data_IF_719591735047
#
_entry.id   IF_719591735047
#
_cell.length_a   1.000
_cell.length_b   1.000
_cell.length_c   1.000
_cell.angle_alpha   90.00
_cell.angle_beta   90.00
_cell.angle_gamma   90.00
#
_symmetry.space_group_name_H-M   'P 1'
#
loop_
_entity.id
_entity.type
_entity.pdbx_description
1 polymer ?
#
# COMPACT_ATOMS: atom_id res chain seq x y z
N UNK A 1 15.75 -19.82 -25.92
CA UNK A 1 14.42 -19.29 -25.79
C UNK A 1 14.01 -20.48 -24.23
N UNK A 2 14.20 -21.58 -23.78
CA UNK A 2 13.92 -22.55 -22.66
C UNK A 2 13.96 -21.96 -21.59
N UNK A 3 15.18 -20.75 -21.02
CA UNK A 3 14.89 -19.74 -19.58
C UNK A 3 14.04 -19.13 -19.84
N UNK A 4 13.39 -18.23 -20.70
CA UNK A 4 12.30 -17.36 -20.70
C UNK A 4 10.93 -18.21 -19.93
N UNK A 5 10.72 -19.65 -20.43
CA UNK A 5 9.66 -19.97 -19.91
C UNK A 5 9.56 -20.41 -18.65
N UNK A 6 11.22 -21.06 -18.10
CA UNK A 6 10.96 -21.53 -16.64
C UNK A 6 10.63 -20.45 -15.61
N UNK A 7 11.29 -19.48 -16.18
CA UNK A 7 11.15 -17.76 -15.27
C UNK A 7 9.83 -17.61 -15.11
N UNK A 8 8.92 -17.61 -16.30
CA UNK A 8 7.16 -17.22 -16.42
C UNK A 8 6.74 -18.05 -15.37
N UNK A 9 6.93 -19.38 -15.56
CA UNK A 9 6.29 -20.38 -14.62
C UNK A 9 6.51 -20.39 -13.23
N UNK A 10 7.95 -19.77 -12.80
CA UNK A 10 8.40 -19.51 -11.23
C UNK A 10 7.61 -18.14 -10.67
N UNK A 11 7.38 -17.23 -11.37
CA UNK A 11 6.92 -15.73 -11.27
C UNK A 11 5.59 -15.90 -11.28
N UNK A 12 4.73 -17.08 -11.80
CA UNK A 12 3.22 -17.39 -11.59
C UNK A 12 3.20 -18.03 -10.37
N UNK A 13 3.75 -18.92 -10.18
CA UNK A 13 3.72 -19.88 -9.21
C UNK A 13 4.45 -18.97 -7.79
N UNK A 14 5.31 -18.05 -7.44
CA UNK A 14 5.30 -16.90 -6.76
C UNK A 14 4.12 -16.30 -6.35
N UNK A 15 3.55 -15.42 -7.48
CA UNK A 15 2.03 -14.58 -7.14
C UNK A 15 1.63 -15.46 -6.41
N UNK A 16 0.77 -16.64 -7.29
CA UNK A 16 -0.14 -18.08 -6.18
C UNK A 16 0.11 -17.77 -4.70
N UNK A 17 1.52 -17.85 -4.37
CA UNK A 17 2.06 -18.36 -2.85
C UNK A 17 1.56 -16.75 -2.36
N UNK A 18 2.13 -15.38 -2.67
CA UNK A 18 1.31 -14.47 -2.33
C UNK A 18 -0.40 -14.10 -2.22
N UNK A 19 -0.39 -14.12 -3.38
CA UNK A 19 -2.31 -13.81 -3.50
C UNK A 19 -2.25 -15.22 -2.29
N UNK A 20 -2.25 -16.25 -2.34
CA UNK A 20 -2.74 -16.93 -1.56
C UNK A 20 -2.41 -16.86 0.42
N UNK A 21 -1.38 -16.25 0.38
CA UNK A 21 -1.34 -15.99 1.86
C UNK A 21 -1.81 -14.52 2.21
N UNK A 22 -1.75 -13.47 1.43
CA UNK A 22 -2.79 -12.36 1.68
C UNK A 22 -3.97 -12.74 1.63
N UNK A 23 -4.86 -13.33 1.02
CA UNK A 23 -6.31 -13.94 1.33
C UNK A 23 -6.55 -14.36 2.83
N UNK A 24 -5.36 -15.65 3.28
CA UNK A 24 -5.61 -16.21 4.68
C UNK A 24 -5.53 -15.65 5.67
N UNK A 25 -4.27 -14.20 5.60
CA UNK A 25 -4.46 -13.58 6.37
C UNK A 25 -5.31 -12.17 6.56
N UNK A 26 -6.30 -11.96 5.62
CA UNK A 26 -7.57 -11.54 5.69
C UNK A 26 -8.69 -12.39 7.09
N UNK A 27 -8.53 -13.53 7.54
CA UNK A 27 -9.05 -14.68 7.90
C UNK A 27 -8.73 -14.84 8.98
N UNK A 28 -7.00 -14.66 9.54
CA UNK A 28 -6.52 -15.05 10.71
C UNK A 28 -4.90 -14.61 10.30
N UNK A 29 -4.34 -14.64 11.72
CA UNK A 29 -2.91 -14.08 12.06
C UNK A 29 -1.91 -14.81 11.37
N UNK A 30 -1.09 -14.61 10.64
CA UNK A 30 0.20 -14.88 10.33
C UNK A 30 0.96 -16.01 11.07
N UNK A 31 0.83 -15.85 12.21
CA UNK A 31 1.57 -17.61 12.82
C UNK A 31 0.45 -18.16 13.14
N UNK A 32 -0.64 -18.37 12.52
CA UNK A 32 -1.51 -19.24 12.55
C UNK A 32 -1.93 -20.31 11.24
N UNK A 33 -1.21 -19.83 10.21
CA UNK A 33 -1.07 -19.60 9.06
C UNK A 33 -0.13 -20.84 8.57
N UNK A 34 -0.19 -21.83 7.82
CA UNK A 34 0.64 -23.63 7.54
C UNK A 34 1.55 -23.14 6.10
N UNK A 35 2.06 -23.73 5.68
CA UNK A 35 2.45 -24.19 4.64
C UNK A 35 1.80 -24.59 3.74
N UNK A 36 1.17 -25.72 4.31
CA UNK A 36 -0.05 -26.53 3.99
C UNK A 36 -1.25 -25.70 3.78
N UNK A 37 -1.83 -24.63 4.34
CA UNK A 37 -2.73 -23.77 4.49
C UNK A 37 -2.54 -22.86 3.32
N UNK A 38 -1.11 -22.58 2.40
CA UNK A 38 -0.63 -21.80 1.74
C UNK A 38 -0.51 -22.46 0.37
N UNK A 39 0.02 -24.14 0.28
CA UNK A 39 -0.17 -24.83 -0.58
C UNK A 39 -1.44 -25.47 -1.02
N UNK A 40 -2.46 -25.38 -0.54
CA UNK A 40 -4.36 -25.75 -0.61
C UNK A 40 -4.50 -24.61 -1.42
N UNK A 41 -4.53 -23.23 -0.32
CA UNK A 41 -4.67 -22.12 -1.43
C UNK A 41 -4.56 -21.97 -2.67
N UNK A 42 -2.76 -21.95 -3.34
CA UNK A 42 -2.41 -22.05 -3.85
C UNK A 42 -2.43 -22.52 -5.09
N UNK A 43 -3.46 -24.15 -4.65
CA UNK A 43 -3.29 -25.10 -6.08
C UNK A 43 -1.69 -25.83 -6.09
N UNK A 44 -0.82 -25.73 -5.02
CA UNK A 44 0.39 -26.30 -5.10
C UNK A 44 0.48 -27.31 -4.55
N UNK A 45 1.93 -28.22 -4.69
CA UNK A 45 2.64 -29.29 -3.88
C UNK A 45 3.29 -28.39 -2.77
N UNK A 46 3.48 -28.87 -2.14
CA UNK A 46 4.30 -28.46 -0.95
C UNK A 46 6.19 -28.43 -1.27
N UNK A 47 6.17 -29.30 -2.07
CA UNK A 47 7.33 -29.77 -2.83
C UNK A 47 7.54 -28.03 -3.41
N UNK A 48 6.61 -27.73 -4.25
CA UNK A 48 6.75 -26.76 -5.17
C UNK A 48 7.00 -25.38 -4.24
N UNK A 49 6.68 -25.54 -3.23
CA UNK A 49 6.52 -23.97 -2.22
C UNK A 49 7.97 -23.81 -1.62
N UNK A 50 8.48 -24.82 -1.30
CA UNK A 50 9.91 -24.99 -0.49
C UNK A 50 11.17 -24.94 -1.95
N UNK A 51 10.70 -24.89 -3.00
CA UNK A 51 11.88 -24.46 -4.18
C UNK A 51 11.40 -22.81 -4.47
N UNK A 52 10.81 -22.26 -3.42
CA UNK A 52 10.58 -20.75 -3.76
C UNK A 52 11.08 -19.71 -2.49
N UNK A 53 10.13 -21.00 -1.12
CA UNK A 53 10.33 -20.03 -0.21
C UNK A 53 10.87 -20.89 0.84
N UNK A 54 11.30 -20.44 2.27
CA UNK A 54 11.97 -21.19 3.23
C UNK A 54 10.63 -21.33 4.31
N UNK A 55 10.16 -20.71 4.19
CA UNK A 55 8.56 -20.93 5.14
C UNK A 55 7.86 -19.57 4.90
N UNK A 56 6.45 -19.32 5.93
CA UNK A 56 5.63 -18.27 5.87
C UNK A 56 5.87 -16.89 5.99
N UNK A 57 7.08 -16.76 7.16
CA UNK A 57 7.44 -15.93 7.17
C UNK A 57 8.54 -14.91 5.67
N UNK A 58 9.27 -16.28 5.22
CA UNK A 58 10.15 -15.87 3.96
C UNK A 58 8.97 -15.10 3.19
N UNK A 59 8.01 -15.41 2.83
CA UNK A 59 7.15 -15.61 1.89
C UNK A 59 6.19 -14.34 2.18
N UNK A 60 6.05 -13.96 3.41
CA UNK A 60 5.56 -12.16 4.29
C UNK A 60 6.53 -11.39 3.90
N UNK A 61 8.30 -11.63 4.14
CA UNK A 61 8.91 -10.45 3.74
C UNK A 61 9.54 -10.18 2.82
N UNK A 62 9.06 -11.07 2.05
CA UNK A 62 9.21 -10.91 -0.01
C UNK A 62 8.29 -10.03 -0.36
N UNK A 63 7.26 -10.35 0.06
CA UNK A 63 5.62 -9.46 -0.32
C UNK A 63 5.67 -8.53 0.22
N UNK A 64 6.04 -7.91 1.58
CA UNK A 64 6.23 -6.95 2.41
C UNK A 64 7.50 -5.69 1.31
N UNK A 65 8.63 -6.68 1.11
CA UNK A 65 9.55 -5.86 0.14
C UNK A 65 9.15 -5.48 -0.96
N UNK A 66 8.46 -6.36 -1.73
CA UNK A 66 7.71 -5.49 -2.97
C UNK A 66 6.66 -4.84 -2.86
N UNK A 67 5.90 -4.72 -2.06
CA UNK A 67 4.68 -3.43 -1.78
C UNK A 67 5.27 -2.24 -1.57
N UNK A 68 6.46 -2.62 -0.57
CA UNK A 68 7.19 -1.29 0.14
C UNK A 68 8.14 -0.78 -1.32
N UNK A 69 8.65 -1.23 -1.87
CA UNK A 69 9.15 -0.73 -3.23
C UNK A 69 8.53 -0.27 -4.54
N UNK A 70 7.43 -0.94 -4.77
CA UNK A 70 6.07 -0.19 -5.54
C UNK A 70 5.64 0.94 -5.01
N UNK A 71 5.01 0.60 -3.83
CA UNK A 71 4.68 2.16 -3.44
C UNK A 71 5.85 3.15 -3.31
N UNK A 72 6.89 2.84 -2.52
CA UNK A 72 7.83 3.44 -3.23
C UNK A 72 8.02 4.23 -4.10
N UNK A 73 8.31 3.76 -5.29
CA UNK A 73 8.44 4.23 -6.83
C UNK A 73 7.07 5.33 -7.20
N UNK A 74 6.02 4.36 -6.86
CA UNK A 74 4.93 5.39 -6.94
C UNK A 74 5.47 6.85 -6.15
N UNK A 75 5.83 7.02 -5.29
CA UNK A 75 5.72 8.69 -4.67
C UNK A 75 6.86 9.04 -5.25
N UNK A 76 7.83 8.85 -5.76
CA UNK A 76 9.07 9.04 -6.03
C UNK A 76 8.92 9.67 -7.15
N UNK A 77 7.87 8.76 -8.16
CA UNK A 77 7.05 9.52 -9.91
C UNK A 77 6.49 10.60 -9.57
N UNK A 78 5.84 11.17 -8.54
CA UNK A 78 4.84 11.96 -8.30
C UNK A 78 5.10 13.36 -8.52
N UNK A 79 6.79 13.86 -8.79
CA UNK A 79 7.42 14.75 -9.08
C UNK A 79 6.68 16.16 -9.70
N UNK A 80 5.79 16.42 -10.83
CA UNK A 80 5.01 17.37 -11.03
C UNK A 80 3.22 17.09 -11.25
N UNK A 81 3.06 16.18 -10.47
CA UNK A 81 1.68 16.00 -10.92
C UNK A 81 0.53 16.36 -10.00
N UNK A 82 -0.83 17.01 -10.67
CA UNK A 82 -1.72 17.76 -9.94
C UNK A 82 -2.06 16.52 -8.46
N UNK A 83 -2.73 16.45 -7.29
CA UNK A 83 -3.36 15.99 -6.43
C UNK A 83 -4.17 14.76 -6.89
N UNK A 84 -5.26 15.31 -8.28
CA UNK A 84 -5.62 14.26 -8.77
C UNK A 84 -5.11 12.64 -9.39
N UNK A 85 -4.09 13.40 -9.94
CA UNK A 85 -3.70 12.68 -10.84
C UNK A 85 -2.87 11.62 -9.76
N UNK A 86 -1.92 12.18 -9.28
CA UNK A 86 -1.73 11.28 -7.30
C UNK A 86 -2.80 10.22 -7.18
N UNK A 87 -3.35 10.86 -6.50
CA UNK A 87 -5.01 9.72 -6.41
C UNK A 87 -5.41 8.73 -7.51
N UNK A 88 -5.23 9.02 -8.40
CA UNK A 88 -5.41 8.06 -9.81
C UNK A 88 -4.63 7.04 -9.74
N UNK A 89 -3.52 7.29 -9.74
CA UNK A 89 -2.18 6.48 -10.01
C UNK A 89 -1.93 5.51 -8.12
N UNK A 90 -2.06 6.15 -7.24
CA UNK A 90 -2.47 5.16 -6.03
C UNK A 90 -3.57 4.47 -5.73
N UNK A 91 -4.88 4.75 -6.20
CA UNK A 91 -5.91 4.00 -6.03
C UNK A 91 -6.11 3.34 -7.52
N UNK A 92 -5.38 3.41 -8.88
CA UNK A 92 -5.10 2.09 -9.48
C UNK A 92 -4.58 1.05 -9.17
N UNK A 93 -3.01 1.60 -8.45
CA UNK A 93 -2.30 0.30 -7.52
C UNK A 93 -3.39 -0.49 -6.65
N UNK A 94 -4.04 0.20 -5.77
CA UNK A 94 -4.75 -0.44 -5.15
C UNK A 94 -5.57 -1.10 -5.38
N UNK A 95 -6.44 -0.84 -6.34
CA UNK A 95 -7.31 -1.91 -7.09
C UNK A 95 -7.24 -3.00 -7.96
N UNK A 96 -5.53 -2.70 -8.64
CA UNK A 96 -5.10 -4.08 -9.15
C UNK A 96 -4.02 -4.72 -7.94
N UNK A 97 -4.17 -4.76 -6.74
CA UNK A 97 -3.64 -4.82 -6.06
C UNK A 97 -4.52 -5.38 -4.73
N UNK A 98 -5.89 -5.22 -4.94
CA UNK A 98 -6.64 -5.54 -4.34
C UNK A 98 -6.72 -5.94 -2.49
N UNK A 99 -6.48 -7.83 -3.39
CA UNK A 99 -5.63 -8.49 -2.28
C UNK A 99 -5.00 -8.47 -1.24
N UNK A 100 -4.27 -7.57 -1.42
CA UNK A 100 -2.79 -7.54 -0.47
C UNK A 100 -3.23 -6.19 0.15
N UNK A 101 -4.00 -5.02 -0.42
CA UNK A 101 -4.38 -4.19 0.19
C UNK A 101 -6.20 -4.82 1.54
N UNK A 102 -6.27 -5.14 1.30
CA UNK A 102 -7.28 -6.06 2.24
C UNK A 102 -6.68 -7.07 3.26
N UNK A 103 -5.70 -7.46 2.88
CA UNK A 103 -4.65 -8.18 3.93
C UNK A 103 -4.11 -6.84 4.82
N UNK A 104 -3.45 -5.99 4.26
CA UNK A 104 -2.69 -4.70 4.91
C UNK A 104 -3.92 -4.32 5.92
N UNK A 105 -5.13 -4.27 5.38
CA UNK A 105 -6.48 -3.02 6.44
C UNK A 105 -7.33 -4.29 7.25
N UNK A 106 -6.84 -5.83 7.26
CA UNK A 106 -7.31 -6.47 7.67
C UNK A 106 -7.08 -6.66 9.52
N UNK A 107 -7.91 -6.75 10.66
CA UNK A 107 -8.03 -6.58 11.63
C UNK A 107 -6.99 -7.57 12.41
N UNK A 108 -6.87 -8.84 11.68
CA UNK A 108 -5.81 -9.86 11.98
C UNK A 108 -4.44 -9.63 11.38
N UNK A 109 -4.07 -8.51 10.43
CA UNK A 109 -2.59 -8.08 10.22
C UNK A 109 -2.26 -7.62 11.55
N UNK A 110 -1.87 -8.26 12.44
CA UNK A 110 -0.58 -7.47 13.44
C UNK A 110 1.00 -6.96 13.05
N UNK A 111 0.88 -6.97 11.38
CA UNK A 111 2.10 -6.95 10.72
C UNK A 111 2.57 -5.05 10.91
N UNK A 112 4.13 -5.18 10.88
CA UNK A 112 4.65 -3.70 10.92
C UNK A 112 4.40 -3.29 8.82
N UNK A 113 3.52 -3.54 8.51
CA UNK A 113 3.63 -3.39 6.74
C UNK A 113 2.82 -2.17 6.73
N UNK A 114 1.65 -2.11 7.33
CA UNK A 114 0.39 -1.06 7.48
C UNK A 114 1.08 0.56 7.92
N UNK A 115 1.95 0.44 8.92
CA UNK A 115 2.46 1.11 9.56
C UNK A 115 3.90 1.57 8.74
N UNK A 116 4.84 0.88 8.21
CA UNK A 116 6.02 1.30 7.35
C UNK A 116 5.16 1.81 6.10
N UNK A 117 4.30 1.04 5.58
CA UNK A 117 3.63 2.54 4.15
C UNK A 117 2.81 3.54 5.05
N UNK A 118 2.30 3.96 6.12
CA UNK A 118 2.12 5.04 6.78
C UNK A 118 3.02 5.81 6.63
N UNK A 119 4.36 5.36 7.14
CA UNK A 119 5.41 6.12 7.68
C UNK A 119 6.40 6.71 5.94
N UNK A 120 6.03 5.82 5.38
CA UNK A 120 6.60 6.07 3.79
C UNK A 120 5.59 7.38 3.16
N UNK A 121 4.49 7.57 2.95
CA UNK A 121 3.36 8.58 3.09
C UNK A 121 3.76 9.76 3.56
N UNK A 122 4.13 9.45 5.40
CA UNK A 122 4.41 10.59 6.06
C UNK A 122 5.57 11.80 5.75
N UNK A 123 6.50 11.25 5.39
CA UNK A 123 7.82 10.74 4.98
C UNK A 123 7.85 11.74 3.80
N UNK A 124 6.93 11.04 2.52
CA UNK A 124 7.17 11.97 1.09
C UNK A 124 6.44 12.82 1.17
N UNK A 125 5.29 13.33 2.29
CA UNK A 125 4.31 14.52 2.35
C UNK A 125 4.82 15.70 3.25
N UNK A 126 5.99 15.01 3.99
CA UNK A 126 6.78 16.00 4.58
C UNK A 126 7.60 16.87 4.18
N UNK A 127 8.66 16.00 3.24
CA UNK A 127 9.72 16.47 2.20
C UNK A 127 9.09 17.76 1.12
N UNK A 128 7.66 17.14 0.39
CA UNK A 128 6.71 17.79 0.14
C UNK A 128 6.13 19.27 0.56
N UNK A 129 6.12 19.12 1.14
CA UNK A 129 5.45 20.82 2.16
C UNK A 129 6.36 21.11 2.48
N UNK A 130 7.60 20.95 3.00
CA UNK A 130 9.11 21.59 3.34
C UNK A 130 9.60 22.05 2.30
N UNK A 131 9.50 21.42 1.16
CA UNK A 131 10.04 22.48 -0.26
C UNK A 131 9.25 23.15 -0.38
N UNK A 132 7.51 23.31 -0.50
CA UNK A 132 6.40 23.98 -1.11
C UNK A 132 6.68 25.31 -0.19
N UNK A 133 6.29 25.21 1.43
CA UNK A 133 6.42 26.41 2.30
C UNK A 133 8.00 26.83 2.56
N UNK A 134 9.38 26.30 2.27
CA UNK A 134 9.87 26.29 3.00
C UNK A 134 10.27 25.94 4.55
N UNK A 135 11.79 26.79 4.69
CA UNK A 135 12.27 26.16 6.98
C UNK A 135 11.50 27.30 7.40
N UNK A 136 11.68 28.09 7.49
CA UNK A 136 10.89 29.10 8.54
C UNK A 136 9.41 28.60 8.84
N UNK A 137 8.60 27.65 7.76
CA UNK A 137 7.29 27.23 8.24
C UNK A 137 7.22 26.53 9.61
N UNK A 138 6.42 26.85 10.87
CA UNK A 138 5.96 25.97 11.67
C UNK A 138 6.23 24.77 12.16
N UNK A 139 7.08 23.73 11.93
CA UNK A 139 7.47 22.47 12.22
C UNK A 139 5.98 21.66 12.45
N UNK A 140 5.70 22.12 13.41
CA UNK A 140 4.64 21.80 14.55
C UNK A 140 3.33 21.92 13.80
N UNK A 141 3.34 22.78 12.82
CA UNK A 141 2.01 23.00 12.18
C UNK A 141 1.70 22.24 11.01
N UNK A 142 2.87 21.71 10.49
CA UNK A 142 3.07 20.83 9.15
C UNK A 142 2.91 19.52 9.81
N UNK A 143 3.73 19.46 11.13
CA UNK A 143 3.37 17.68 11.80
C UNK A 143 2.34 17.61 11.74
N UNK A 144 1.26 18.36 12.79
CA UNK A 144 0.03 18.18 12.93
C UNK A 144 -0.83 17.96 10.74
N UNK A 145 -0.76 18.92 10.17
CA UNK A 145 -1.57 18.69 8.81
C UNK A 145 -1.01 17.42 8.24
N UNK A 146 -0.08 17.09 8.30
CA UNK A 146 0.30 15.86 7.53
C UNK A 146 0.12 14.55 8.13
N UNK A 147 0.06 14.49 9.55
CA UNK A 147 -0.21 13.52 10.33
C UNK A 147 -1.88 13.06 10.01
N UNK A 148 -2.84 14.33 10.33
CA UNK A 148 -4.15 14.79 10.42
C UNK A 148 -4.79 13.75 9.08
N UNK A 149 -3.92 14.40 7.20
CA UNK A 149 -3.85 14.45 6.09
C UNK A 149 -3.91 13.41 5.61
N UNK A 150 -2.58 12.54 5.91
CA UNK A 150 -2.09 11.36 5.56
C UNK A 150 -3.26 10.25 5.93
N UNK A 151 -3.15 10.09 7.46
CA UNK A 151 -4.19 8.89 8.27
C UNK A 151 -5.59 9.17 7.84
N UNK A 152 -6.13 10.50 7.42
CA UNK A 152 -7.13 10.39 6.61
C UNK A 152 -7.57 9.65 5.38
N UNK A 153 -6.65 10.36 4.26
CA UNK A 153 -6.40 9.47 3.51
C UNK A 153 -6.67 7.42 3.37
N UNK A 154 -5.63 7.42 4.05
CA UNK A 154 -5.70 5.81 4.85
C UNK A 154 -6.98 5.21 4.94
N UNK A 155 -7.77 5.94 6.06
CA UNK A 155 -9.31 5.94 6.82
C UNK A 155 -10.22 5.45 4.96
N UNK A 156 -10.24 6.79 4.65
CA UNK A 156 -10.79 6.42 3.24
C UNK A 156 -10.70 5.65 2.48
N UNK A 157 -9.26 5.33 1.90
CA UNK A 157 -8.94 4.52 1.18
C UNK A 157 -8.69 2.63 1.94
N UNK A 158 -8.77 2.35 3.00
CA UNK A 158 -9.23 1.71 3.62
C UNK A 158 -10.88 1.02 3.97
N UNK A 159 -11.61 2.00 3.66
CA UNK A 159 -13.43 2.37 3.98
C UNK A 159 -13.73 1.46 2.43
N UNK A 160 -12.76 1.84 1.52
CA UNK A 160 -13.42 2.11 0.08
C UNK A 160 -12.82 0.03 -0.22
N UNK A 161 -11.55 0.13 -0.10
CA UNK A 161 -10.98 -1.32 0.19
C UNK A 161 -11.99 -2.76 0.89
N UNK A 162 -11.74 -2.15 1.92
CA UNK A 162 -12.91 -3.22 2.76
C UNK A 162 -14.41 -3.41 2.59
N UNK A 163 -15.19 -2.77 1.92
CA UNK A 163 -16.48 -2.45 0.93
C UNK A 163 -16.57 -2.85 0.22
N UNK A 164 -15.06 -3.27 -0.91
CA UNK A 164 -14.87 -4.03 -1.98
C UNK A 164 -15.32 -3.21 -3.32
N UNK A 165 -14.64 -2.28 -3.02
CA UNK A 165 -14.62 -0.81 -4.19
C UNK A 165 -16.16 -0.44 -4.67
N UNK A 166 -16.66 -0.37 -3.70
CA UNK A 166 -18.21 0.10 -4.36
C UNK A 166 -18.48 0.88 -4.63
N UNK A 167 -17.96 2.07 -3.96
CA UNK A 167 -17.55 3.54 -5.39
C UNK A 167 -16.90 3.70 -6.35
N UNK A 168 -17.59 4.27 -7.21
CA UNK A 168 -16.25 4.98 -8.33
C UNK A 168 -14.91 5.30 -7.67
N UNK A 169 -14.03 5.04 -8.49
CA UNK A 169 -12.60 5.38 -8.57
C UNK A 169 -12.71 7.14 -8.17
N UNK A 170 -13.69 7.29 -9.09
CA UNK A 170 -13.26 9.16 -9.66
C UNK A 170 -14.26 9.83 -8.59
N UNK A 171 -14.83 8.87 -7.46
CA UNK A 171 -15.91 9.82 -6.52
C UNK A 171 -14.58 9.55 -5.75
N UNK A 172 -14.16 9.02 -5.41
CA UNK A 172 -12.83 8.88 -3.93
C UNK A 172 -11.50 10.37 -4.60
N UNK A 173 -11.22 9.73 -6.24
CA UNK A 173 -9.71 11.41 -6.12
C UNK A 173 -10.70 12.39 -6.14
N UNK A 174 -11.80 12.65 -6.07
CA UNK A 174 -12.96 13.90 -6.45
C UNK A 174 -12.58 14.66 -5.31
N UNK A 175 -12.51 13.54 -4.45
CA UNK A 175 -13.37 13.97 -3.02
C UNK A 175 -11.79 13.91 -2.14
N UNK A 176 -11.10 13.24 -1.96
CA UNK A 176 -9.51 13.84 -1.56
C UNK A 176 -8.64 14.58 -2.16
N UNK A 177 -8.87 15.44 -3.68
CA UNK A 177 -8.45 15.89 -4.01
C UNK A 177 -8.94 17.36 -3.74
N UNK A 178 -10.39 17.55 -3.38
CA UNK A 178 -11.21 18.92 -3.09
C UNK A 178 -10.11 19.06 -1.58
N UNK A 179 -10.42 17.98 -0.80
CA UNK A 179 -9.98 18.17 0.70
C UNK A 179 -8.48 18.40 0.94
N UNK A 180 -7.36 18.16 -0.13
CA UNK A 180 -6.50 19.08 -0.40
C UNK A 180 -6.67 20.13 -0.66
N UNK A 181 -7.41 20.70 -1.57
CA UNK A 181 -6.90 22.17 -1.50
C UNK A 181 -7.92 22.83 -0.31
N UNK A 182 -8.22 22.66 0.27
CA UNK A 182 -8.52 23.05 1.79
C UNK A 182 -7.39 23.12 2.53
N UNK A 183 -6.81 21.81 3.08
CA UNK A 183 -5.93 21.88 3.68
C UNK A 183 -4.57 23.07 3.18
N UNK A 184 -4.10 22.81 1.97
CA UNK A 184 -3.23 23.65 1.22
C UNK A 184 -3.83 25.42 1.68
N UNK A 185 -5.32 25.46 1.39
CA UNK A 185 -5.47 26.81 1.69
C UNK A 185 -5.37 27.37 3.24
N UNK A 186 -5.54 26.49 4.13
CA UNK A 186 -5.32 26.62 5.81
C UNK A 186 -3.86 26.82 5.39
N UNK A 187 -2.91 25.98 4.74
CA UNK A 187 -1.13 26.00 5.14
C UNK A 187 -0.80 27.53 4.93
N UNK A 188 -1.52 28.07 3.32
CA UNK A 188 -1.05 29.18 3.20
C UNK A 188 -1.70 30.47 4.36
N UNK A 189 -2.63 30.26 4.98
CA UNK A 189 -3.28 31.05 5.49
C UNK A 189 -2.34 31.76 7.19
N UNK A 190 -1.73 30.68 7.48
CA UNK A 190 -0.99 30.58 8.36
C UNK A 190 0.40 31.13 8.34
N UNK A 191 0.46 31.61 6.49
CA UNK A 191 1.83 32.42 6.71
C UNK A 191 1.83 33.84 6.38
N UNK A 192 0.88 34.27 6.30
CA UNK A 192 -0.12 35.83 6.82
C UNK A 192 0.07 36.24 7.86
#
# INVERSE_FOLDING_TARGET
>A
MAVKKTDRRAAKTQNAIFTALAELMTEKELRHITVQDISDKADIHRVTFYKHFLDIYDVYEQLTKIILCEVGVLLTQHGEKTPATFYYDILNYVSEHTVYFKMIFSPHNTSRLYQNILKLFIGYEGLFLSEQFGPDYPESVLTCVIRYHVNGCFAVIADWVTTGLERPQEYIVKTLSELDKSIYAYLRSQQA
#
